data_IF_354309817768
#
_entry.id   IF_354309817768
#
_cell.length_a   1.000
_cell.length_b   1.000
_cell.length_c   1.000
_cell.angle_alpha   90.00
_cell.angle_beta   90.00
_cell.angle_gamma   90.00
#
_symmetry.space_group_name_H-M   'P 1'
#
loop_
_entity.id
_entity.type
_entity.pdbx_description
1 polymer ?
#
# COMPACT_ATOMS: atom_id res chain seq x y z
N UNK A 1 19.78 19.06 -3.16
CA UNK A 1 19.18 17.28 -2.20
C UNK A 1 18.33 18.01 -1.72
N UNK A 2 17.33 17.46 -2.89
CA UNK A 2 15.61 18.15 -2.47
C UNK A 2 15.36 17.26 -1.30
N UNK A 3 14.55 17.46 -0.44
CA UNK A 3 14.12 17.17 0.79
C UNK A 3 12.86 16.28 0.21
N UNK A 4 12.74 15.12 0.03
CA UNK A 4 11.79 14.30 -0.13
C UNK A 4 10.65 14.60 1.00
N UNK A 5 9.59 15.25 0.31
CA UNK A 5 8.41 15.55 1.06
C UNK A 5 7.96 14.20 2.13
N UNK A 6 8.95 14.07 3.19
CA UNK A 6 8.18 12.78 4.55
C UNK A 6 6.86 13.02 4.56
N UNK A 7 6.30 11.28 3.85
CA UNK A 7 4.95 11.16 4.01
C UNK A 7 4.47 11.76 5.10
N UNK A 8 3.89 12.42 5.78
CA UNK A 8 2.92 12.27 6.95
C UNK A 8 2.70 11.25 7.61
N UNK A 9 3.14 10.78 8.78
CA UNK A 9 2.59 9.61 9.39
C UNK A 9 1.17 9.85 8.96
N UNK A 10 0.35 10.75 9.32
CA UNK A 10 -0.86 10.82 9.37
C UNK A 10 -1.82 10.09 7.88
N UNK A 11 -0.47 10.78 6.74
CA UNK A 11 -1.03 10.27 5.03
C UNK A 11 -1.20 8.72 5.27
N UNK A 12 -0.22 8.30 6.11
CA UNK A 12 0.18 6.52 5.93
C UNK A 12 -1.11 6.12 6.87
N UNK A 13 -1.35 6.72 7.84
CA UNK A 13 -2.34 5.96 9.05
C UNK A 13 -4.38 5.85 8.16
N UNK A 14 -4.40 6.98 7.13
CA UNK A 14 -5.52 7.09 6.29
C UNK A 14 -5.54 6.16 5.34
N UNK A 15 -4.09 6.21 4.31
CA UNK A 15 -4.14 5.03 3.41
C UNK A 15 -4.52 3.59 3.75
N UNK A 16 -3.63 3.35 5.14
CA UNK A 16 -3.43 1.68 5.59
C UNK A 16 -5.25 1.71 6.28
N UNK A 17 -5.45 2.57 6.85
CA UNK A 17 -6.72 2.25 7.60
C UNK A 17 -8.18 2.08 6.19
N UNK A 18 -7.97 2.81 4.97
CA UNK A 18 -8.71 2.40 3.83
C UNK A 18 -8.38 1.20 3.22
N UNK A 19 -6.64 0.56 2.96
CA UNK A 19 -6.33 -0.60 2.71
C UNK A 19 -7.02 -1.88 3.49
N UNK A 20 -7.35 -1.66 4.80
CA UNK A 20 -7.94 -2.50 5.89
C UNK A 20 -9.83 -2.60 5.23
N UNK A 21 -10.59 -1.88 4.67
CA UNK A 21 -11.34 -1.73 4.30
C UNK A 21 -11.51 -2.29 2.94
N UNK A 22 -10.56 -2.11 1.81
CA UNK A 22 -10.53 -3.09 0.63
C UNK A 22 -10.28 -4.65 1.32
N UNK A 23 -9.06 -4.05 1.67
CA UNK A 23 -9.12 -6.14 2.35
C UNK A 23 -9.82 -6.95 1.99
N UNK A 24 -10.78 -6.15 3.49
CA UNK A 24 -12.25 -7.17 4.35
C UNK A 24 -13.12 -6.96 2.83
N UNK A 25 -13.14 -6.14 2.14
CA UNK A 25 -14.32 -5.82 1.25
C UNK A 25 -14.34 -7.32 0.21
N UNK A 26 -12.85 -7.67 0.30
CA UNK A 26 -12.67 -8.65 -1.36
C UNK A 26 -12.26 -10.05 -0.78
N UNK A 27 -12.48 -10.21 0.45
CA UNK A 27 -12.21 -11.25 1.59
C UNK A 27 -10.59 -12.10 0.91
N UNK A 28 -9.81 -10.76 1.48
CA UNK A 28 -8.59 -11.22 0.81
C UNK A 28 -7.87 -12.11 2.25
N UNK A 29 -6.50 -12.52 1.79
CA UNK A 29 -6.20 -12.96 3.26
C UNK A 29 -4.79 -11.84 3.91
N UNK A 30 -4.42 -12.33 5.23
CA UNK A 30 -4.18 -11.02 6.15
C UNK A 30 -2.25 -10.91 5.35
N UNK A 31 -1.81 -12.20 4.76
CA UNK A 31 -0.69 -12.33 4.33
C UNK A 31 -0.49 -11.07 2.61
N UNK A 32 -2.06 -11.23 2.10
CA UNK A 32 -1.91 -9.48 1.22
C UNK A 32 -1.34 -8.20 1.89
N UNK A 33 -2.44 -8.26 2.69
CA UNK A 33 -2.17 -7.30 3.66
C UNK A 33 -0.87 -6.39 4.02
N UNK A 34 -0.40 -7.42 4.66
CA UNK A 34 0.78 -6.98 5.37
C UNK A 34 2.10 -7.48 4.31
N UNK A 35 2.02 -7.99 2.99
CA UNK A 35 2.75 -7.80 1.89
C UNK A 35 2.61 -6.55 1.44
N UNK A 36 1.32 -6.01 1.02
CA UNK A 36 0.74 -4.54 0.27
C UNK A 36 1.30 -3.25 1.27
N UNK A 37 1.35 -3.57 2.39
CA UNK A 37 1.73 -2.70 3.42
C UNK A 37 3.29 -2.66 2.97
N UNK A 38 4.15 -3.70 3.21
CA UNK A 38 5.44 -3.80 3.47
C UNK A 38 6.11 -3.21 2.06
N UNK A 39 5.48 -3.20 0.60
CA UNK A 39 5.73 -3.02 -0.54
C UNK A 39 5.31 -1.07 -0.70
N UNK A 40 4.02 -0.61 -0.16
CA UNK A 40 3.91 0.46 -0.22
C UNK A 40 5.28 1.28 0.63
N UNK A 41 5.11 0.92 2.01
CA UNK A 41 6.29 1.79 2.70
C UNK A 41 7.46 1.70 2.46
N UNK A 42 8.15 0.57 1.46
CA UNK A 42 9.32 0.86 0.44
C UNK A 42 9.14 1.48 -0.78
N UNK A 43 8.11 1.45 -1.32
CA UNK A 43 8.01 2.42 -2.28
C UNK A 43 8.14 3.97 -2.08
N UNK A 44 7.48 4.18 -0.83
CA UNK A 44 7.57 5.61 -0.38
C UNK A 44 8.44 6.28 0.30
N UNK A 45 9.20 4.91 0.62
CA UNK A 45 10.79 5.66 1.04
C UNK A 45 12.03 6.18 -0.27
N UNK A 46 11.71 5.65 -1.41
CA UNK A 46 12.66 5.80 -2.65
C UNK A 46 11.99 7.06 -3.43
N UNK A 47 10.85 6.86 -3.65
CA UNK A 47 9.74 7.36 -4.62
C UNK A 47 8.80 8.40 -3.54
N UNK A 48 8.85 10.03 -4.10
CA UNK A 48 7.69 10.82 -3.39
C UNK A 48 6.45 10.84 -4.79
N UNK A 49 5.42 10.66 -3.80
CA UNK A 49 4.11 10.31 -4.58
C UNK A 49 3.17 10.98 -4.11
N UNK A 50 2.46 12.32 -5.09
CA UNK A 50 1.14 13.13 -4.52
C UNK A 50 0.53 12.05 -3.50
N UNK A 51 -0.63 13.01 -2.86
CA UNK A 51 -1.51 12.31 -1.76
C UNK A 51 -2.72 11.85 -2.73
N UNK A 52 -2.79 12.18 -4.13
CA UNK A 52 -3.76 12.22 -5.20
C UNK A 52 -3.70 10.65 -5.72
N UNK A 53 -2.45 10.03 -5.80
CA UNK A 53 -2.03 8.99 -6.21
C UNK A 53 -1.65 8.09 -5.26
N UNK A 54 -1.64 7.79 -3.72
CA UNK A 54 -1.34 7.03 -2.87
C UNK A 54 -2.26 6.06 -2.64
N UNK A 55 -3.65 6.20 -3.37
CA UNK A 55 -4.64 4.83 -3.00
C UNK A 55 -4.30 4.44 -4.79
N UNK A 56 -3.93 4.84 -5.59
CA UNK A 56 -4.08 4.11 -6.75
C UNK A 56 -2.31 3.20 -6.84
N UNK A 57 -1.39 3.95 -6.06
CA UNK A 57 -0.37 3.34 -5.97
C UNK A 57 -1.00 1.83 -4.75
N UNK A 58 -1.79 2.10 -3.85
CA UNK A 58 -2.37 0.92 -2.87
C UNK A 58 -2.69 -0.14 -3.51
N UNK A 59 -3.79 0.03 -4.19
CA UNK A 59 -4.36 -0.96 -4.87
C UNK A 59 -3.64 -1.67 -5.87
N UNK A 60 -2.72 -0.56 -6.60
CA UNK A 60 -1.84 -1.39 -8.00
C UNK A 60 -0.84 -2.27 -6.67
N UNK A 61 -0.71 -2.17 -5.80
CA UNK A 61 0.40 -2.67 -5.07
C UNK A 61 -0.44 -4.04 -4.43
N UNK A 62 -1.63 -3.82 -3.77
CA UNK A 62 -2.71 -5.09 -3.55
C UNK A 62 -2.61 -5.89 -4.59
N UNK A 63 -3.01 -5.34 -6.00
CA UNK A 63 -3.45 -6.24 -7.12
C UNK A 63 -2.02 -7.36 -6.93
N UNK A 64 -0.97 -6.66 -7.09
CA UNK A 64 0.00 -7.44 -7.18
C UNK A 64 0.66 -8.31 -5.97
N UNK A 65 0.23 -7.88 -4.91
CA UNK A 65 0.42 -8.54 -3.78
C UNK A 65 -1.06 -10.34 -3.67
N UNK A 66 -1.85 -9.76 -4.41
CA UNK A 66 -2.98 -10.80 -4.59
C UNK A 66 -2.57 -11.86 -5.40
N UNK A 67 -2.05 -11.04 -6.45
CA UNK A 67 -1.58 -12.08 -7.75
C UNK A 67 0.05 -12.99 -6.93
N UNK A 68 0.30 -12.43 -6.12
CA UNK A 68 1.76 -13.36 -5.56
C UNK A 68 1.41 -14.55 -4.70
N UNK A 69 0.30 -14.27 -3.93
CA UNK A 69 0.06 -15.26 -3.08
C UNK A 69 -1.09 -16.15 -3.59
N UNK A 70 -1.32 -16.25 -5.02
CA UNK A 70 -2.35 -17.11 -5.40
C UNK A 70 -1.63 -18.14 -6.11
N UNK A 71 -0.14 -17.31 -6.25
CA UNK A 71 1.11 -18.72 -6.59
C UNK A 71 1.57 -19.51 -5.88
N UNK A 72 1.74 -18.76 -4.49
CA UNK A 72 1.97 -19.43 -3.48
C UNK A 72 0.85 -20.15 -2.49
N UNK A 73 -0.46 -20.72 -2.95
CA UNK A 73 -1.46 -21.37 -1.60
C UNK A 73 -1.39 -21.86 -0.28
#
# INVERSE_FOLDING_TARGET
MDSLPKINDRMRAILVDWLIDVHTKFDLSLEILYMTINIIDRFLAVKAVPSRELQLVGISTMLMASKYEEICP
#
